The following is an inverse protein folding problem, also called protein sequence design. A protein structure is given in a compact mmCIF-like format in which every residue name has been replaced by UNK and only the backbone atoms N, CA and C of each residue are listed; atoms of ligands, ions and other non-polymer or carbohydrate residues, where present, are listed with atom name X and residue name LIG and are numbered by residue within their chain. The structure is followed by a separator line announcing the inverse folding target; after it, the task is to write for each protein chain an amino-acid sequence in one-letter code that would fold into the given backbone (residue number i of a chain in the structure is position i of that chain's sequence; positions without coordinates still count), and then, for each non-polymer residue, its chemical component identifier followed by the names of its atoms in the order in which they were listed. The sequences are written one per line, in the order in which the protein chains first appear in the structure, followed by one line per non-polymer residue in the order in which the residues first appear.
data_IF_069639224441
#
_entry.id   IF_069639224441
#
_cell.length_a   1.000
_cell.length_b   1.000
_cell.length_c   1.000
_cell.angle_alpha   90.00
_cell.angle_beta   90.00
_cell.angle_gamma   90.00
#
_symmetry.space_group_name_H-M   'P 1'
#
loop_
_entity.id
_entity.type
_entity.pdbx_description
1 polymer ?
#
# COMPACT_ATOMS: atom_id res chain seq x y z
N UNK A 1 -18.36 16.95 -12.25
CA UNK A 1 -19.06 16.99 -10.97
C UNK A 1 -20.48 18.34 -11.16
N UNK A 2 -19.98 19.64 -11.77
CA UNK A 2 -20.95 20.69 -11.19
C UNK A 2 -22.28 20.67 -12.51
N UNK A 3 -21.55 20.04 -13.22
CA UNK A 3 -22.73 19.28 -14.56
C UNK A 3 -23.63 18.65 -14.19
N UNK A 4 -23.16 17.61 -13.86
CA UNK A 4 -24.17 16.50 -13.17
C UNK A 4 -25.07 16.64 -11.92
N UNK A 5 -24.72 17.42 -11.51
CA UNK A 5 -25.41 17.92 -10.01
C UNK A 5 -26.83 18.61 -10.57
N UNK A 6 -26.80 19.62 -11.53
CA UNK A 6 -27.93 20.41 -11.76
C UNK A 6 -29.04 19.69 -12.57
N UNK A 7 -29.02 18.86 -13.62
CA UNK A 7 -30.02 18.29 -14.35
C UNK A 7 -30.43 16.44 -13.42
N UNK A 8 -29.41 16.41 -12.63
CA UNK A 8 -30.24 15.04 -11.78
C UNK A 8 -29.94 13.78 -12.59
N UNK A 9 -29.12 14.23 -13.70
CA UNK A 9 -29.00 12.55 -14.94
C UNK A 9 -27.79 11.85 -14.41
N UNK A 10 -27.96 10.78 -14.78
CA UNK A 10 -27.08 9.51 -14.38
C UNK A 10 -26.50 9.70 -15.44
N UNK A 11 -25.05 9.84 -15.21
CA UNK A 11 -24.07 9.79 -16.41
C UNK A 11 -22.87 8.02 -15.90
N UNK A 12 -22.46 7.31 -17.01
CA UNK A 12 -21.43 6.84 -16.85
C UNK A 12 -19.98 7.53 -17.81
N UNK A 13 -19.07 7.27 -17.00
CA UNK A 13 -17.80 8.00 -17.55
C UNK A 13 -17.15 6.64 -17.86
N UNK A 14 -16.54 6.51 -19.12
CA UNK A 14 -15.04 5.36 -18.73
C UNK A 14 -14.19 6.02 -19.08
N UNK A 15 -12.85 5.74 -18.21
CA UNK A 15 -11.42 6.07 -18.26
C UNK A 15 -10.71 5.13 -17.46
N UNK A 16 -9.35 5.00 -18.46
CA UNK A 16 -8.37 4.86 -17.72
C UNK A 16 -7.38 5.16 -16.83
N UNK A 17 -7.49 6.61 -16.59
CA UNK A 17 -7.15 7.68 -15.54
C UNK A 17 -7.85 7.52 -14.14
N UNK A 18 -7.31 6.36 -13.05
CA UNK A 18 -7.56 6.11 -11.77
C UNK A 18 -8.16 7.34 -11.12
N UNK A 19 -7.05 8.97 -11.27
CA UNK A 19 -7.36 9.34 -10.51
C UNK A 19 -8.07 10.68 -10.53
N UNK A 20 -8.33 10.52 -11.68
CA UNK A 20 -9.61 11.36 -12.32
C UNK A 20 -10.97 10.64 -12.08
N UNK A 21 -10.84 9.34 -12.07
CA UNK A 21 -12.12 8.06 -11.61
C UNK A 21 -12.25 8.45 -10.25
N UNK A 22 -11.16 8.53 -9.15
CA UNK A 22 -11.56 8.65 -7.99
C UNK A 22 -11.74 10.18 -7.71
N UNK A 23 -11.42 11.31 -7.97
CA UNK A 23 -12.03 12.62 -8.09
C UNK A 23 -13.52 12.99 -8.32
N UNK A 24 -13.62 12.45 -9.18
CA UNK A 24 -15.33 12.81 -9.76
C UNK A 24 -16.04 11.85 -9.69
N UNK A 25 -16.03 9.90 -9.52
CA UNK A 25 -17.36 9.53 -9.53
C UNK A 25 -17.91 9.43 -8.10
N UNK A 26 -18.89 9.19 -8.10
CA UNK A 26 -20.13 8.59 -6.79
C UNK A 26 -19.64 6.74 -6.89
N UNK A 27 -20.17 6.47 -7.87
CA UNK A 27 -19.43 4.68 -7.68
C UNK A 27 -18.25 4.83 -8.97
N UNK A 28 -16.99 4.07 -8.46
CA UNK A 28 -16.38 3.07 -9.79
C UNK A 28 -16.63 1.27 -9.98
N UNK A 29 -16.60 1.03 -11.39
CA UNK A 29 -16.73 -0.65 -11.22
C UNK A 29 -15.03 -0.49 -11.59
N UNK A 30 -14.65 -1.45 -11.23
CA UNK A 30 -13.30 -2.03 -11.10
C UNK A 30 -13.34 -3.35 -12.55
N UNK A 31 -12.72 -3.09 -14.00
CA UNK A 31 -12.95 -4.03 -14.94
C UNK A 31 -11.55 -4.81 -15.02
N UNK A 32 -11.85 -6.14 -15.28
CA UNK A 32 -10.38 -6.96 -15.67
C UNK A 32 -11.13 -8.29 -16.70
N UNK A 33 -10.18 -7.94 -17.56
CA UNK A 33 -10.67 -9.50 -18.99
C UNK A 33 -12.21 -9.38 -19.00
N UNK A 34 -12.67 -8.25 -19.12
CA UNK A 34 -14.38 -8.26 -19.36
C UNK A 34 -15.11 -8.33 -18.36
N UNK A 35 -14.59 -8.83 -17.18
CA UNK A 35 -15.57 -8.98 -15.44
C UNK A 35 -15.60 -7.72 -14.79
N UNK A 36 -16.52 -7.07 -14.40
CA UNK A 36 -16.42 -6.60 -13.03
C UNK A 36 -15.81 -7.25 -11.90
N UNK A 37 -14.66 -6.82 -11.05
CA UNK A 37 -13.97 -7.12 -9.72
C UNK A 37 -14.78 -6.70 -8.83
N UNK A 38 -15.09 -5.30 -8.98
CA UNK A 38 -15.74 -4.72 -7.37
C UNK A 38 -16.40 -3.56 -8.08
N UNK A 39 -17.33 -3.21 -7.61
CA UNK A 39 -17.99 -1.76 -7.70
C UNK A 39 -18.54 -1.00 -6.62
N UNK A 40 -17.77 0.03 -6.05
CA UNK A 40 -18.06 0.99 -4.72
C UNK A 40 -17.62 2.28 -5.10
N UNK A 41 -17.87 2.94 -3.55
CA UNK A 41 -17.43 4.50 -4.01
C UNK A 41 -16.11 4.42 -3.97
N UNK A 42 -15.20 5.19 -4.26
CA UNK A 42 -13.58 5.40 -4.40
C UNK A 42 -13.36 5.27 -3.23
N UNK A 43 -13.62 5.94 -2.11
CA UNK A 43 -12.73 5.71 -0.54
C UNK A 43 -13.04 4.24 -0.55
N UNK A 44 -14.16 3.39 -0.80
CA UNK A 44 -14.25 2.18 0.07
C UNK A 44 -13.62 0.88 -1.03
N UNK A 45 -13.44 1.39 -2.77
CA UNK A 45 -12.24 0.93 -3.50
C UNK A 45 -11.01 0.50 -3.05
N UNK A 46 -10.22 1.84 -2.41
CA UNK A 46 -8.88 2.13 -2.09
C UNK A 46 -8.71 1.26 -0.84
N UNK A 47 -9.46 1.72 0.35
CA UNK A 47 -9.59 0.77 1.69
C UNK A 47 -9.93 -0.16 1.76
N UNK A 48 -10.93 -1.00 1.10
CA UNK A 48 -11.46 -2.34 0.71
C UNK A 48 -11.19 -3.01 -0.23
N UNK A 49 -10.38 -2.91 -1.14
CA UNK A 49 -9.93 -3.47 -2.44
C UNK A 49 -10.54 -5.46 -1.94
N UNK A 50 -11.31 -6.43 -3.00
CA UNK A 50 -12.23 -7.30 -3.09
C UNK A 50 -10.83 -8.28 -3.55
N UNK A 51 -10.10 -7.41 -4.02
CA UNK A 51 -9.55 -8.90 -5.00
C UNK A 51 -7.52 -7.78 -4.68
N UNK A 52 -6.68 -8.91 -5.03
CA UNK A 52 -5.07 -8.11 -5.49
C UNK A 52 -4.98 -7.34 -6.76
N UNK A 53 -5.95 -7.63 -7.63
CA UNK A 53 -6.12 -6.87 -8.62
C UNK A 53 -6.71 -5.41 -8.56
N UNK A 54 -7.89 -5.60 -7.89
CA UNK A 54 -8.06 -3.90 -7.14
C UNK A 54 -7.55 -3.33 -6.75
N UNK A 55 -6.66 -3.76 -5.49
CA UNK A 55 -6.30 -3.14 -4.30
C UNK A 55 -4.52 -2.76 -5.67
N UNK A 56 -3.80 -3.69 -6.29
CA UNK A 56 -2.64 -3.03 -7.12
C UNK A 56 -3.08 -2.15 -8.36
N UNK A 57 -4.38 -2.11 -8.90
CA UNK A 57 -4.92 -1.61 -9.85
C UNK A 57 -5.43 0.00 -9.34
N UNK A 58 -5.97 0.42 -8.26
CA UNK A 58 -6.43 1.48 -7.44
C UNK A 58 -5.19 1.85 -6.55
N UNK A 59 -4.46 2.67 -7.14
CA UNK A 59 -3.52 3.25 -6.37
C UNK A 59 -1.67 2.43 -6.14
N UNK A 60 -0.94 2.99 -5.33
CA UNK A 60 0.10 1.85 -5.02
C UNK A 60 -0.08 1.14 -3.85
N UNK A 61 0.17 -0.27 -3.93
CA UNK A 61 0.24 -1.08 -2.92
C UNK A 61 1.82 -1.43 -3.00
N UNK A 62 1.89 -1.87 -1.72
CA UNK A 62 3.19 -2.72 -1.50
C UNK A 62 2.99 -4.21 -1.13
N UNK A 63 3.64 -5.21 -2.06
CA UNK A 63 3.38 -6.86 -1.69
C UNK A 63 4.42 -7.27 -0.89
N UNK A 64 4.02 -7.24 0.49
CA UNK A 64 5.07 -7.62 1.38
C UNK A 64 4.60 -9.30 1.41
N UNK A 65 5.80 -9.89 2.15
CA UNK A 65 6.14 -10.96 2.68
C UNK A 65 5.23 -11.05 3.96
N UNK A 66 3.84 -12.06 4.02
CA UNK A 66 3.63 -12.57 5.43
C UNK A 66 2.76 -13.74 5.34
N UNK A 67 2.65 -14.16 7.07
CA UNK A 67 1.98 -15.21 7.41
C UNK A 67 0.38 -14.88 7.85
N UNK A 68 -0.45 -15.26 7.38
CA UNK A 68 -1.99 -14.93 7.69
C UNK A 68 -2.97 -15.93 8.18
N UNK A 69 -3.29 -15.50 9.28
CA UNK A 69 -4.59 -16.67 9.83
C UNK A 69 -6.26 -16.19 8.68
N UNK A 70 -6.28 -15.72 8.25
CA UNK A 70 -7.57 -14.92 7.40
C UNK A 70 -7.93 -13.91 8.44
N UNK A 71 -7.82 -12.92 9.81
CA UNK A 71 -8.14 -11.90 10.26
C UNK A 71 -7.43 -10.90 10.77
N UNK A 72 -5.93 -11.66 10.65
CA UNK A 72 -4.57 -11.13 10.73
C UNK A 72 -3.21 -11.71 9.97
N UNK A 73 -2.08 -10.97 10.11
CA UNK A 73 -1.14 -11.11 9.38
C UNK A 73 -0.12 -11.01 10.15
N UNK A 74 0.79 -11.09 9.86
CA UNK A 74 2.18 -10.75 10.56
C UNK A 74 3.47 -10.23 9.01
N UNK A 75 3.89 -9.08 9.61
CA UNK A 75 4.20 -8.22 8.14
C UNK A 75 5.60 -7.90 9.07
N UNK A 76 6.81 -8.10 9.12
CA UNK A 76 7.87 -7.30 9.42
C UNK A 76 8.01 -7.69 10.91
N UNK A 77 7.60 -8.48 11.38
CA UNK A 77 7.45 -8.65 13.25
C UNK A 77 6.24 -8.27 13.79
N UNK A 78 5.10 -7.15 12.76
CA UNK A 78 4.29 -6.71 13.28
C UNK A 78 2.97 -7.63 13.27
N UNK A 79 1.86 -7.49 14.02
CA UNK A 79 0.77 -7.94 13.39
C UNK A 79 0.20 -7.05 12.77
N UNK A 80 -0.62 -7.06 11.39
CA UNK A 80 -1.56 -6.17 10.83
C UNK A 80 -3.11 -6.79 10.66
N UNK A 81 -4.16 -6.10 11.08
CA UNK A 81 -5.44 -7.22 10.93
C UNK A 81 -5.89 -6.60 9.51
N UNK A 82 -6.49 -7.66 9.04
CA UNK A 82 -7.13 -8.14 7.83
C UNK A 82 -8.09 -7.72 7.00
N UNK A 83 -8.44 -7.30 6.29
CA UNK A 83 -9.93 -7.14 5.43
C UNK A 83 -10.81 -8.28 5.21
N UNK A 84 -11.84 -8.56 5.67
CA UNK A 84 -12.68 -9.84 5.40
C UNK A 84 -12.62 -10.40 3.67
N UNK A 85 -12.24 -11.37 4.04
CA UNK A 85 -12.06 -11.93 2.48
C UNK A 85 -10.46 -12.77 2.36
N UNK A 86 -9.74 -12.36 3.16
CA UNK A 86 -8.27 -12.32 3.04
C UNK A 86 -8.36 -13.77 3.14
N UNK A 87 -7.20 -14.39 2.37
CA UNK A 87 -6.95 -15.93 2.27
C UNK A 87 -5.63 -15.95 3.58
N UNK A 88 -6.19 -17.26 4.27
CA UNK A 88 -4.98 -18.14 4.94
C UNK A 88 -3.66 -18.54 4.54
N UNK A 89 -2.78 -17.87 4.74
CA UNK A 89 -1.50 -18.63 3.94
C UNK A 89 -0.04 -18.59 5.25
N UNK A 90 0.53 -19.55 5.33
CA UNK A 90 1.73 -19.75 5.72
C UNK A 90 2.75 -19.16 5.43
N UNK A 91 2.70 -18.61 4.20
CA UNK A 91 3.52 -17.67 3.57
C UNK A 91 3.10 -17.27 2.12
N UNK A 92 2.47 -15.92 2.14
CA UNK A 92 2.25 -15.33 1.70
C UNK A 92 2.19 -13.72 1.26
N UNK A 93 1.41 -13.15 0.28
CA UNK A 93 1.64 -11.54 -0.13
C UNK A 93 0.17 -10.98 1.14
N UNK A 94 1.16 -10.03 1.91
CA UNK A 94 0.05 -8.94 2.24
C UNK A 94 0.32 -7.49 1.71
N UNK A 95 -1.20 -7.34 1.33
CA UNK A 95 -1.13 -5.86 0.13
C UNK A 95 -0.89 -4.97 1.07
N UNK A 96 0.02 -4.30 1.86
CA UNK A 96 0.00 -2.62 2.84
C UNK A 96 -0.11 -1.85 1.39
N UNK A 97 -0.36 -0.37 2.02
CA UNK A 97 -0.43 0.29 1.27
C UNK A 97 0.97 1.91 1.80
N UNK A 98 1.17 2.25 0.62
CA UNK A 98 2.24 3.51 1.43
C UNK A 98 2.61 4.26 2.45
N UNK A 99 0.97 4.45 3.00
CA UNK A 99 0.84 5.41 3.94
C UNK A 99 0.80 4.45 5.23
N UNK A 100 0.27 3.25 4.91
CA UNK A 100 0.65 2.36 6.36
C UNK A 100 1.72 1.50 7.09
N UNK A 101 2.71 1.92 6.10
CA UNK A 101 4.24 1.80 6.33
C UNK A 101 4.81 3.07 7.46
N UNK A 102 5.64 2.73 8.27
CA UNK A 102 6.55 4.11 8.33
C UNK A 102 7.97 4.03 8.58
N UNK A 103 8.42 4.69 8.51
CA UNK A 103 10.23 4.97 8.64
C UNK A 103 10.85 5.37 9.46
N UNK A 104 11.86 4.91 10.01
CA UNK A 104 12.58 5.82 11.21
C UNK A 104 14.71 5.12 10.72
N UNK A 105 15.63 6.21 10.97
CA UNK A 105 16.78 6.32 10.53
C UNK A 105 16.93 4.90 11.54
N UNK A 106 17.79 3.97 10.94
CA UNK A 106 18.35 2.30 11.91
C UNK A 106 19.49 3.20 12.56
N UNK A 107 19.48 3.04 13.89
CA UNK A 107 20.06 3.31 15.40
C UNK A 107 19.74 4.25 16.01
N UNK A 108 18.50 5.23 15.95
CA UNK A 108 17.70 5.66 16.84
C UNK A 108 16.80 4.81 17.69
N UNK A 109 17.15 4.72 18.35
CA UNK A 109 17.06 3.64 19.47
C UNK A 109 15.40 3.06 19.36
N UNK A 110 15.58 1.88 20.10
CA UNK A 110 14.48 0.55 20.87
C UNK A 110 13.70 0.17 20.35
N UNK A 111 12.66 0.09 19.13
CA UNK A 111 11.67 -0.73 18.64
C UNK A 111 12.48 -1.72 17.66
N UNK A 112 12.79 -2.82 18.10
CA UNK A 112 13.17 -4.34 17.26
C UNK A 112 11.79 -4.31 16.61
N UNK A 113 11.01 -3.83 16.00
CA UNK A 113 9.44 -4.01 15.07
C UNK A 113 9.99 -3.36 14.11
N UNK A 114 10.07 -4.18 13.12
CA UNK A 114 10.10 -3.43 11.71
C UNK A 114 11.29 -4.03 10.92
N UNK A 115 11.69 -3.70 9.32
CA UNK A 115 12.64 -4.27 8.46
C UNK A 115 13.40 -3.88 8.27
N UNK A 116 14.76 -3.78 8.08
CA UNK A 116 16.07 -3.14 7.72
C UNK A 116 16.10 -2.94 6.41
N UNK A 117 15.82 -1.42 6.06
CA UNK A 117 15.97 -1.29 4.52
C UNK A 117 16.53 -0.67 4.28
N UNK A 118 17.07 -0.39 2.81
CA UNK A 118 18.13 0.73 2.27
C UNK A 118 17.03 2.11 1.65
N UNK A 119 16.97 3.18 1.94
CA UNK A 119 16.94 4.41 1.08
C UNK A 119 17.35 4.24 -0.42
N UNK A 120 16.28 4.35 -1.63
CA UNK A 120 17.13 3.90 -2.89
C UNK A 120 16.93 5.64 -3.59
N UNK A 121 15.52 6.09 -3.25
CA UNK A 121 14.94 7.39 -3.75
C UNK A 121 13.76 7.90 -2.89
N UNK A 122 14.08 9.37 -2.79
CA UNK A 122 12.98 10.13 -2.22
C UNK A 122 12.20 11.01 -3.03
N UNK A 123 11.18 11.05 -2.70
CA UNK A 123 10.07 11.85 -3.95
C UNK A 123 9.42 12.65 -3.28
N UNK A 124 9.86 14.07 -3.08
CA UNK A 124 9.30 14.70 -3.00
C UNK A 124 7.84 15.21 -3.63
N UNK A 125 6.75 15.29 -2.72
CA UNK A 125 5.57 15.26 -3.67
C UNK A 125 4.79 17.09 -2.99
N UNK A 126 5.19 17.54 -2.23
CA UNK A 126 4.66 18.68 -1.79
C UNK A 126 4.62 18.69 0.02
N UNK A 127 3.11 18.69 0.55
CA UNK A 127 2.70 18.35 1.75
C UNK A 127 3.08 16.95 1.95
N UNK A 128 3.66 15.80 1.18
CA UNK A 128 3.77 14.02 0.82
C UNK A 128 5.54 13.89 0.71
N UNK A 129 5.96 13.09 1.24
CA UNK A 129 7.36 12.20 0.35
C UNK A 129 6.69 11.02 0.68
N UNK A 130 7.49 10.68 -0.47
CA UNK A 130 7.54 9.20 -1.23
C UNK A 130 9.00 8.42 -0.56
N UNK A 131 9.03 7.57 -0.11
CA UNK A 131 10.58 6.83 0.09
C UNK A 131 10.78 5.36 -0.69
N UNK A 132 11.26 5.36 -1.76
CA UNK A 132 11.45 3.70 -2.00
C UNK A 132 12.46 3.81 -1.71
N UNK A 133 12.46 1.86 -1.28
CA UNK A 133 13.22 1.14 0.12
C UNK A 133 13.53 -0.29 -0.67
N UNK A 134 14.35 -0.70 -0.32
CA UNK A 134 15.09 -1.80 -0.41
C UNK A 134 15.24 -2.25 1.00
N UNK A 135 14.85 -3.77 1.17
CA UNK A 135 15.04 -4.70 2.06
C UNK A 135 16.43 -5.28 1.97
N UNK A 136 16.82 -5.05 3.01
CA UNK A 136 18.12 -5.88 3.17
C UNK A 136 18.51 -7.01 4.45
N UNK A 137 17.74 -7.38 5.38
CA UNK A 137 17.57 -8.57 5.60
C UNK A 137 17.67 -9.74 4.78
N UNK A 138 18.53 -10.51 4.91
CA UNK A 138 18.93 -11.94 4.24
C UNK A 138 16.95 -12.95 4.30
N UNK A 139 16.38 -12.46 5.25
CA UNK A 139 15.08 -13.49 5.73
C UNK A 139 13.86 -13.33 4.12
N UNK A 140 14.14 -12.02 3.72
CA UNK A 140 13.33 -11.87 2.67
C UNK A 140 13.85 -11.46 1.29
N UNK A 141 15.22 -11.22 1.30
CA UNK A 141 15.82 -11.48 -0.07
C UNK A 141 15.62 -12.72 -1.05
N UNK A 142 14.69 -13.99 -0.52
CA UNK A 142 14.47 -14.91 -1.31
C UNK A 142 13.39 -15.35 -1.26
N UNK A 143 12.50 -14.15 -1.07
CA UNK A 143 10.82 -14.52 -1.22
C UNK A 143 10.35 -14.19 -3.00
N UNK A 144 10.91 -13.46 -3.34
CA UNK A 144 10.72 -12.79 -4.67
C UNK A 144 11.26 -13.86 -6.08
N UNK A 145 11.51 -14.95 -5.66
CA UNK A 145 12.12 -15.60 -6.83
C UNK A 145 13.95 -14.81 -6.65
N UNK A 146 14.76 -14.24 -6.02
CA UNK A 146 15.92 -13.77 -6.23
C UNK A 146 16.05 -12.04 -6.51
N UNK A 147 14.58 -11.35 -6.47
CA UNK A 147 14.52 -10.31 -6.82
C UNK A 147 14.71 -9.71 -5.22
N UNK A 148 15.15 -8.60 -5.34
CA UNK A 148 15.09 -7.19 -4.03
C UNK A 148 13.54 -7.41 -3.62
N UNK A 149 13.52 -7.71 -2.15
CA UNK A 149 12.06 -7.38 -1.86
C UNK A 149 12.05 -5.41 -1.82
N UNK A 150 11.00 -4.39 -2.34
CA UNK A 150 11.04 -3.56 -2.10
C UNK A 150 10.07 -2.76 -1.43
N UNK A 151 10.11 -1.85 -0.66
CA UNK A 151 8.79 -1.04 0.15
C UNK A 151 8.75 0.06 -0.42
N UNK A 152 7.65 0.78 -0.62
CA UNK A 152 7.59 2.09 -0.66
C UNK A 152 6.81 2.69 0.51
N UNK A 153 7.07 3.81 0.96
CA UNK A 153 6.74 4.23 2.43
C UNK A 153 6.33 5.68 1.92
N UNK A 154 5.30 6.33 2.11
CA UNK A 154 4.22 7.96 1.98
C UNK A 154 3.94 8.13 3.29
N UNK A 155 4.93 9.35 3.39
CA UNK A 155 4.33 10.62 5.07
C UNK A 155 3.95 11.54 4.63
N UNK A 156 3.82 12.30 5.57
CA UNK A 156 3.54 13.92 5.40
C UNK A 156 5.16 14.36 5.50
N UNK A 157 5.42 15.34 4.55
CA UNK A 157 6.77 16.12 4.69
C UNK A 157 7.56 16.56 6.13
N UNK A 158 6.32 16.36 6.98
CA UNK A 158 6.85 17.30 8.23
C UNK A 158 7.36 15.21 9.31
N UNK A 159 6.97 14.76 8.90
CA UNK A 159 6.85 13.15 9.16
C UNK A 159 8.69 12.75 8.70
N UNK A 160 9.56 13.51 7.84
CA UNK A 160 10.33 13.07 7.56
C UNK A 160 11.72 13.02 8.35
N UNK A 161 12.05 11.86 8.73
CA UNK A 161 12.97 11.10 9.51
C UNK A 161 14.35 13.04 8.95
N UNK A 162 14.67 13.80 10.22
CA UNK A 162 15.65 15.14 9.86
C UNK A 162 17.08 14.26 9.52
N UNK A 163 17.65 14.94 7.99
CA UNK A 163 18.61 14.44 7.14
C UNK A 163 18.74 13.49 6.88
N UNK A 164 17.79 12.54 6.69
CA UNK A 164 17.47 11.40 5.62
C UNK A 164 18.04 11.86 4.39
N UNK A 165 18.66 10.67 3.71
CA UNK A 165 19.26 10.80 2.51
C UNK A 165 19.36 9.02 1.94
N UNK A 166 18.96 9.57 0.49
CA UNK A 166 19.50 8.12 -0.41
C UNK A 166 20.85 7.64 0.14
N UNK A 167 20.77 6.13 -0.12
CA UNK A 167 21.84 4.88 0.88
C UNK A 167 21.75 5.10 2.13
N UNK A 168 21.22 5.67 3.03
CA UNK A 168 21.05 5.68 4.45
C UNK A 168 19.89 4.44 4.82
N UNK A 169 20.38 3.69 6.01
CA UNK A 169 19.86 2.28 6.46
C UNK A 169 18.51 2.97 7.14
N UNK A 170 17.72 2.22 7.24
CA UNK A 170 16.43 2.72 7.75
C UNK A 170 15.18 1.47 8.11
N UNK A 171 14.55 1.46 9.28
CA UNK A 171 13.54 0.86 9.83
C UNK A 171 12.58 0.79 8.75
N UNK A 172 11.89 -0.40 8.16
CA UNK A 172 10.17 0.47 7.55
C UNK A 172 9.54 -1.00 8.50
N UNK A 173 8.53 -0.19 9.26
CA UNK A 173 7.66 -0.56 9.94
C UNK A 173 6.07 -0.55 9.18
N UNK A 174 5.14 -2.09 9.56
CA UNK A 174 3.71 -1.59 9.34
C UNK A 174 3.22 -1.19 10.31
N UNK A 175 1.96 0.18 10.11
CA UNK A 175 1.21 0.50 11.09
C UNK A 175 -0.08 -0.83 10.82
N UNK A 176 -1.02 -1.56 12.28
CA UNK A 176 -1.79 -1.57 12.31
C UNK A 176 -3.01 -1.29 11.97
N UNK A 177 -2.64 -1.28 10.33
CA UNK A 177 -4.22 -0.70 9.82
C UNK A 177 -4.45 -1.94 8.54
N UNK A 178 -5.81 -2.07 8.48
CA UNK A 178 -6.23 -3.47 7.82
C UNK A 178 -5.86 -3.48 6.32
N UNK A 179 -5.28 -4.66 5.83
CA UNK A 179 -4.42 -5.52 5.16
C UNK A 179 -5.07 -6.34 4.15
N UNK A 180 -4.90 -6.32 2.61
CA UNK A 180 -5.58 -7.79 2.30
C UNK A 180 -4.40 -9.41 1.83
N UNK A 181 -4.49 -10.59 2.22
CA UNK A 181 -3.79 -11.22 2.23
C UNK A 181 -3.99 -11.95 1.03
N UNK A 182 -3.43 -12.54 0.55
CA UNK A 182 -3.50 -13.31 -0.65
C UNK A 182 -2.61 -14.07 -1.19
#
# INVERSE_FOLDING_TARGET
RRIQLTPGTTTVFVTHDQEEALAVADRIGVMNKGKIEQIAAPQNLYQRPATEYVATFIGLTNRLPGASNGDEAVVFGQRVPLLAGSAKVESGAVLVRPESLTLALAGSSDSHVGERARVEVIHFLGSLVRVDTVITSGEYQRWNKGEQLKATVQLPASELPAGLAVGDDVIVTPRPVAALAC
#
